data_IF_647578607193
#
_entry.id   IF_647578607193
#
_cell.length_a   1.000
_cell.length_b   1.000
_cell.length_c   1.000
_cell.angle_alpha   90.00
_cell.angle_beta   90.00
_cell.angle_gamma   90.00
#
_symmetry.space_group_name_H-M   'P 1'
#
loop_
_entity.id
_entity.type
_entity.pdbx_description
1 polymer ?
#
# COMPACT_ATOMS: atom_id res chain seq x y z
N UNK A 1 -12.18 -14.77 4.37
CA UNK A 1 -11.44 -14.38 5.78
C UNK A 1 -12.11 -13.76 7.02
N UNK A 2 -12.62 -14.12 8.13
CA UNK A 2 -13.53 -13.10 8.80
C UNK A 2 -13.24 -12.16 9.18
N UNK A 3 -13.62 -10.97 9.07
CA UNK A 3 -13.64 -9.75 9.76
C UNK A 3 -12.88 -9.31 10.46
N UNK A 4 -12.49 -10.16 11.78
CA UNK A 4 -11.65 -10.04 12.92
C UNK A 4 -10.30 -10.46 12.81
N UNK A 5 -10.00 -11.56 11.60
CA UNK A 5 -8.24 -11.93 11.14
C UNK A 5 -8.51 -10.77 10.28
N UNK A 6 -8.83 -9.93 9.46
CA UNK A 6 -8.15 -8.88 8.67
C UNK A 6 -8.07 -7.53 9.66
N UNK A 7 -8.60 -7.30 10.61
CA UNK A 7 -8.33 -6.01 11.55
C UNK A 7 -6.72 -6.71 12.67
N UNK A 8 -6.74 -7.74 13.32
CA UNK A 8 -5.56 -8.70 13.57
C UNK A 8 -4.81 -8.69 12.77
N UNK A 9 -4.89 -8.55 11.63
CA UNK A 9 -3.76 -8.47 10.38
C UNK A 9 -3.08 -7.06 10.20
N UNK A 10 -3.55 -6.20 10.19
CA UNK A 10 -3.34 -5.08 9.83
C UNK A 10 -2.97 -4.22 11.33
N UNK A 11 -3.28 -5.28 12.25
CA UNK A 11 -2.33 -4.36 13.79
C UNK A 11 -1.14 -4.98 13.87
N UNK A 12 -0.54 -5.90 12.94
CA UNK A 12 1.16 -6.73 13.17
C UNK A 12 1.94 -5.92 12.86
N UNK A 13 1.47 -5.11 11.46
CA UNK A 13 2.51 -3.70 11.08
C UNK A 13 2.77 -2.82 11.78
N UNK A 14 3.74 -2.75 12.17
CA UNK A 14 4.68 -1.81 12.88
C UNK A 14 3.95 -0.12 12.91
N UNK A 15 4.14 0.62 13.81
CA UNK A 15 3.76 2.21 13.18
C UNK A 15 5.14 2.35 13.04
N UNK A 16 5.27 2.92 11.83
CA UNK A 16 6.18 4.07 11.64
C UNK A 16 7.11 4.78 12.41
N UNK A 17 8.44 4.62 12.74
CA UNK A 17 9.25 5.11 13.54
C UNK A 17 10.43 5.60 12.72
N UNK A 18 11.50 6.60 13.36
CA UNK A 18 12.54 6.79 12.32
C UNK A 18 13.31 6.06 12.27
N UNK A 19 13.70 4.82 12.78
CA UNK A 19 14.39 4.16 12.19
C UNK A 19 13.72 1.98 11.84
N UNK A 20 12.77 2.43 12.19
CA UNK A 20 12.02 0.70 11.71
C UNK A 20 11.11 0.89 10.47
N UNK A 21 11.63 1.48 9.39
CA UNK A 21 11.31 1.26 8.26
C UNK A 21 11.12 0.18 7.47
N UNK A 22 12.67 -0.81 7.52
CA UNK A 22 12.72 -2.14 6.99
C UNK A 22 11.86 -2.95 7.84
N UNK A 23 11.40 -3.08 8.58
CA UNK A 23 10.99 -3.93 9.20
C UNK A 23 9.07 -3.92 9.21
N UNK A 24 8.94 -2.49 9.08
CA UNK A 24 7.34 -2.05 8.72
C UNK A 24 7.05 -2.52 7.16
N UNK A 25 8.21 -2.01 5.75
CA UNK A 25 8.01 -2.60 4.97
C UNK A 25 7.60 -4.23 4.91
N UNK A 26 8.47 -4.53 5.01
CA UNK A 26 8.68 -6.38 5.75
C UNK A 26 7.20 -6.98 5.87
N UNK A 27 6.81 -6.27 7.31
CA UNK A 27 5.71 -6.91 7.47
C UNK A 27 4.04 -6.51 6.95
N UNK A 28 4.66 -5.10 6.19
CA UNK A 28 3.20 -4.71 5.34
C UNK A 28 3.55 -5.69 3.84
N UNK A 29 4.38 -6.25 3.70
CA UNK A 29 4.63 -6.46 2.42
C UNK A 29 3.62 -8.28 2.43
N UNK A 30 4.19 -9.01 3.71
CA UNK A 30 3.75 -10.09 3.92
C UNK A 30 2.23 -9.55 4.58
N UNK A 31 2.04 -8.97 5.10
CA UNK A 31 0.31 -9.29 5.66
C UNK A 31 -0.84 -8.50 4.41
N UNK A 32 0.06 -7.44 3.26
CA UNK A 32 -0.56 -7.63 2.12
C UNK A 32 -0.95 -8.53 1.07
N UNK A 33 0.52 -9.37 1.30
CA UNK A 33 0.66 -10.77 0.02
C UNK A 33 -0.60 -11.60 1.12
N UNK A 34 -0.62 -12.37 1.95
CA UNK A 34 -1.59 -13.02 2.93
C UNK A 34 -2.71 -12.70 3.05
N UNK A 35 -3.31 -11.58 2.34
CA UNK A 35 -4.96 -10.83 2.41
C UNK A 35 -5.09 -10.63 0.41
N UNK A 36 -3.97 -10.98 -0.24
CA UNK A 36 -4.51 -11.08 -1.80
C UNK A 36 -4.83 -9.56 -2.40
N UNK A 37 -4.20 -8.56 -1.47
CA UNK A 37 -3.97 -7.02 -1.63
C UNK A 37 -3.00 -6.54 -2.12
N UNK A 38 -1.68 -7.24 -2.69
CA UNK A 38 -0.29 -7.05 -3.13
C UNK A 38 -0.74 -6.35 -4.45
N UNK A 39 -1.37 -6.97 -5.08
CA UNK A 39 -1.42 -6.45 -6.85
C UNK A 39 -1.14 -5.37 -7.26
N UNK A 40 -1.18 -3.98 -6.64
CA UNK A 40 -1.00 -2.85 -6.85
C UNK A 40 0.16 -2.29 -6.39
N UNK A 41 1.22 -3.17 -6.05
CA UNK A 41 2.20 -3.23 -5.32
C UNK A 41 3.61 -3.70 -6.26
N UNK A 42 2.45 -4.53 -7.09
CA UNK A 42 3.62 -5.66 -8.06
C UNK A 42 3.74 -5.49 -9.25
N UNK A 43 2.51 -5.16 -9.50
CA UNK A 43 2.01 -4.51 -11.08
C UNK A 43 1.58 -3.51 -11.32
N UNK A 44 2.13 -2.44 -12.58
CA UNK A 44 1.74 -1.28 -12.83
C UNK A 44 0.09 -1.15 -12.81
N UNK A 45 -0.40 0.25 -13.62
CA UNK A 45 -1.78 0.50 -13.11
C UNK A 45 -2.39 0.18 -14.57
N UNK A 46 -2.95 -0.66 -14.65
CA UNK A 46 -3.96 -1.08 -16.09
C UNK A 46 -3.84 -0.09 -17.03
N UNK A 47 -4.61 -0.01 -18.39
CA UNK A 47 -4.82 1.10 -18.76
C UNK A 47 -6.31 1.59 -18.32
N UNK A 48 -6.46 2.72 -18.86
CA UNK A 48 -8.10 3.35 -18.71
C UNK A 48 -8.64 2.54 -19.44
N UNK A 49 -10.22 2.26 -19.02
CA UNK A 49 -10.93 1.85 -19.88
C UNK A 49 -11.63 2.77 -20.84
N UNK A 50 -11.95 2.21 -22.11
CA UNK A 50 -12.74 2.38 -23.09
C UNK A 50 -13.89 1.38 -23.60
N UNK A 51 -14.87 2.05 -24.19
CA UNK A 51 -15.78 1.32 -24.80
C UNK A 51 -15.82 -0.12 -25.16
N UNK A 52 -15.22 0.02 -26.01
CA UNK A 52 -14.18 -1.49 -26.30
C UNK A 52 -13.59 -2.44 -25.26
N UNK A 53 -13.37 -1.80 -24.13
CA UNK A 53 -12.91 -2.79 -22.94
C UNK A 53 -13.70 -4.15 -22.78
N UNK A 54 -13.13 -5.10 -22.93
CA UNK A 54 -13.41 -6.41 -22.31
C UNK A 54 -13.73 -7.10 -21.13
N UNK A 55 -14.83 -7.45 -20.00
CA UNK A 55 -14.65 -8.06 -19.47
C UNK A 55 -13.43 -8.30 -18.61
N UNK A 56 -12.78 -9.09 -19.23
CA UNK A 56 -11.38 -9.63 -18.66
C UNK A 56 -10.94 -8.11 -17.93
N UNK A 57 -10.63 -7.30 -19.38
CA UNK A 57 -9.96 -5.80 -18.94
C UNK A 57 -10.39 -5.40 -17.74
N UNK A 58 -11.85 -5.59 -17.68
CA UNK A 58 -12.69 -4.36 -16.26
C UNK A 58 -12.61 -5.06 -14.81
N UNK A 59 -12.35 -6.40 -14.80
CA UNK A 59 -12.38 -7.20 -14.08
C UNK A 59 -10.92 -7.15 -13.60
N UNK A 60 -9.52 -6.93 -14.33
CA UNK A 60 -8.46 -6.77 -13.97
C UNK A 60 -8.37 -5.37 -13.06
N UNK A 61 -8.62 -3.95 -14.12
CA UNK A 61 -8.68 -2.67 -13.20
C UNK A 61 -9.36 -2.71 -12.34
N UNK A 62 -10.92 -3.35 -11.85
CA UNK A 62 -11.29 -3.37 -10.48
C UNK A 62 -10.35 -3.94 -9.42
N UNK A 63 -9.80 -4.73 -9.88
CA UNK A 63 -9.13 -6.01 -9.08
C UNK A 63 -7.78 -5.18 -8.66
N UNK A 64 -7.52 -4.23 -9.67
CA UNK A 64 -5.69 -3.67 -9.44
C UNK A 64 -6.39 -2.43 -8.32
N UNK A 65 -7.49 -1.60 -8.50
CA UNK A 65 -7.76 -0.61 -8.15
C UNK A 65 -7.99 -0.62 -6.60
N UNK A 66 -8.97 -1.78 -6.68
CA UNK A 66 -9.38 -2.05 -5.31
C UNK A 66 -8.19 -2.68 -4.26
N UNK A 67 -7.03 -3.36 -4.74
CA UNK A 67 -5.87 -3.28 -4.04
C UNK A 67 -5.03 -2.42 -3.83
N UNK A 68 -5.07 -1.36 -5.00
CA UNK A 68 -4.55 -0.21 -4.90
C UNK A 68 -4.70 0.74 -3.46
N UNK A 69 -6.36 0.92 -3.77
CA UNK A 69 -6.76 1.71 -2.80
C UNK A 69 -6.87 0.81 -0.79
N UNK A 70 -6.72 -0.47 -0.72
CA UNK A 70 -6.44 -0.64 0.52
C UNK A 70 -5.42 -0.82 0.95
N UNK A 71 -4.19 -0.79 0.32
CA UNK A 71 -2.90 -0.76 0.48
C UNK A 71 -2.65 0.69 1.06
N UNK A 72 -3.19 1.57 0.42
CA UNK A 72 -2.79 3.45 0.40
C UNK A 72 -3.27 3.32 2.10
N UNK A 73 -4.84 3.09 2.57
CA UNK A 73 -5.37 2.73 3.55
C UNK A 73 -4.30 2.11 4.27
N UNK A 74 -3.92 1.10 4.33
CA UNK A 74 -3.23 -0.13 5.39
C UNK A 74 -1.89 0.99 5.74
N UNK A 75 -1.23 1.67 4.62
CA UNK A 75 0.13 1.75 4.57
C UNK A 75 0.21 3.58 5.57
N UNK A 76 -1.37 4.25 5.02
CA UNK A 76 -1.97 5.31 6.03
C UNK A 76 -1.74 5.49 7.53
N UNK A 77 -2.81 4.05 7.74
CA UNK A 77 -2.66 3.58 9.45
C UNK A 77 -1.27 3.07 9.85
N UNK A 78 -0.23 2.91 9.26
CA UNK A 78 0.86 2.41 10.10
C UNK A 78 1.82 3.46 9.94
N UNK A 79 1.27 4.40 9.62
CA UNK A 79 2.05 5.68 9.81
C UNK A 79 1.55 7.33 10.74
N UNK A 80 2.35 7.83 11.33
CA UNK A 80 1.88 8.53 12.52
C UNK A 80 1.44 10.12 11.84
N UNK A 81 0.37 10.78 12.02
CA UNK A 81 -0.01 11.82 11.74
C UNK A 81 1.16 13.01 11.12
N UNK A 82 2.25 13.11 12.34
CA UNK A 82 3.39 13.96 12.32
C UNK A 82 4.40 13.29 10.89
N UNK A 83 4.12 11.94 10.33
CA UNK A 83 5.06 11.86 9.32
C UNK A 83 4.37 11.92 8.12
N UNK A 84 3.00 12.11 7.98
CA UNK A 84 1.99 12.29 6.91
C UNK A 84 2.14 13.28 6.00
N UNK A 85 2.65 14.73 6.54
CA UNK A 85 2.55 15.71 5.81
C UNK A 85 1.31 15.58 5.10
N UNK A 86 1.71 16.81 3.81
CA UNK A 86 0.98 16.48 2.64
C UNK A 86 0.54 15.82 2.03
N UNK A 87 1.08 14.74 2.17
CA UNK A 87 1.76 13.02 1.15
C UNK A 87 0.01 12.48 1.22
N UNK A 88 -0.54 12.72 2.20
CA UNK A 88 -2.08 11.75 2.13
C UNK A 88 -2.69 11.95 1.16
N UNK A 89 -2.87 13.17 0.83
CA UNK A 89 -3.69 14.26 -0.39
C UNK A 89 -4.00 13.97 -1.55
N UNK A 90 -2.38 13.32 -2.31
CA UNK A 90 -1.22 13.81 -3.68
C UNK A 90 -1.18 12.80 -4.39
N UNK A 91 -1.09 11.54 -2.82
CA UNK A 91 -0.50 10.24 -3.99
C UNK A 91 -1.44 9.33 -3.62
N UNK A 92 -1.86 8.90 -4.92
CA UNK A 92 -3.24 7.96 -5.30
C UNK A 92 -2.44 6.36 -5.37
N UNK A 93 -1.65 6.30 -5.93
CA UNK A 93 -1.03 5.24 -6.21
C UNK A 93 0.12 4.70 -5.07
N UNK A 94 -0.32 3.17 -4.70
CA UNK A 94 0.44 2.39 -3.57
C UNK A 94 1.66 2.47 -3.64
N UNK A 95 1.77 2.40 -5.22
CA UNK A 95 3.67 1.82 -5.29
C UNK A 95 4.12 3.17 -5.04
N UNK A 96 3.62 4.57 -5.47
CA UNK A 96 4.39 5.86 -5.62
C UNK A 96 4.59 6.34 -3.79
N UNK A 97 3.37 5.86 -3.14
CA UNK A 97 3.38 6.21 -1.84
C UNK A 97 4.52 5.27 -0.92
N UNK A 98 4.06 4.12 -1.09
CA UNK A 98 5.79 3.06 -0.74
C UNK A 98 7.18 3.93 -1.02
N UNK A 99 7.66 4.18 -2.15
CA UNK A 99 8.49 4.45 -3.02
C UNK A 99 8.71 5.50 -2.25
N UNK A 100 7.70 6.84 -2.10
CA UNK A 100 7.96 8.15 -1.13
C UNK A 100 8.64 7.84 0.31
N UNK A 101 7.93 7.06 0.90
CA UNK A 101 8.39 7.10 2.07
C UNK A 101 9.45 6.21 2.67
N UNK A 102 9.84 5.03 1.76
CA UNK A 102 11.22 4.87 1.13
C UNK A 102 12.35 5.74 1.18
N UNK A 103 12.35 6.57 0.20
CA UNK A 103 12.98 7.60 0.14
C UNK A 103 13.16 8.60 1.32
N UNK A 104 12.32 8.88 2.36
CA UNK A 104 12.64 9.60 3.24
C UNK A 104 13.14 8.99 4.08
N UNK A 105 12.96 7.69 4.50
CA UNK A 105 13.68 6.95 5.28
C UNK A 105 14.87 6.22 5.35
N UNK A 106 15.07 5.56 3.90
CA UNK A 106 16.77 4.84 3.70
C UNK A 106 17.44 5.97 3.83
N UNK A 107 17.48 7.26 3.82
CA UNK A 107 18.35 8.18 3.82
C UNK A 107 18.74 8.68 5.46
N UNK A 108 17.77 8.02 6.27
CA UNK A 108 18.15 8.44 7.64
C UNK A 108 18.44 7.35 8.33
N UNK A 109 18.24 5.75 7.57
CA UNK A 109 19.55 4.73 8.13
C UNK A 109 20.85 4.73 7.87
N UNK A 110 21.57 5.50 7.32
CA UNK A 110 22.84 5.87 6.89
C UNK A 110 23.53 6.63 7.52
N UNK A 111 22.94 7.34 9.27
CA UNK A 111 23.57 7.56 9.85
C UNK A 111 23.76 7.02 11.09
#
# INVERSE_FOLDING_TARGET
MAPANITANVNTIPMLNGSNFKSRKENLEIVLGVMDLDLALREDSPPALTDKSISEQKWKKERWEKSNHMCVMIMKKSIPEAFRGTMSETLTKAKDFLEHIEKRFVKNEKT
#
